data_IF_831138096885
#
_entry.id   IF_831138096885
#
_cell.length_a   1.000
_cell.length_b   1.000
_cell.length_c   1.000
_cell.angle_alpha   90.00
_cell.angle_beta   90.00
_cell.angle_gamma   90.00
#
_symmetry.space_group_name_H-M   'P 1'
#
loop_
_entity.id
_entity.type
_entity.pdbx_description
1 polymer ?
#
# COMPACT_ATOMS: atom_id res chain seq x y z
N UNK A 1 10.95 80.03 22.01
CA UNK A 1 11.54 78.92 20.78
C UNK A 1 11.97 77.40 21.90
N UNK A 2 11.46 76.03 21.11
CA UNK A 2 11.47 74.90 22.09
C UNK A 2 12.49 74.49 21.88
N UNK A 3 13.57 74.03 21.96
CA UNK A 3 14.82 72.98 21.60
C UNK A 3 14.75 71.79 21.81
N UNK A 4 13.44 71.28 22.58
CA UNK A 4 13.27 70.23 22.62
C UNK A 4 12.51 69.18 22.16
N UNK A 5 12.02 69.59 21.26
CA UNK A 5 11.12 68.50 19.81
C UNK A 5 12.39 68.24 19.34
N UNK A 6 13.50 68.24 18.85
CA UNK A 6 14.25 68.06 17.96
C UNK A 6 15.18 66.86 18.67
N UNK A 7 15.22 66.96 19.69
CA UNK A 7 16.44 65.57 20.65
C UNK A 7 15.10 64.21 20.74
N UNK A 8 13.63 64.26 20.51
CA UNK A 8 13.02 63.38 20.58
C UNK A 8 13.07 62.54 18.94
N UNK A 9 12.56 63.31 17.89
CA UNK A 9 12.77 62.86 16.81
C UNK A 9 14.25 62.23 16.48
N UNK A 10 15.07 62.24 17.26
CA UNK A 10 16.48 62.13 17.28
C UNK A 10 16.44 60.42 17.62
N UNK A 11 16.07 60.22 19.30
CA UNK A 11 15.85 58.90 19.67
C UNK A 11 15.16 58.17 18.74
N UNK A 12 13.71 58.41 18.22
CA UNK A 12 13.30 57.50 17.68
C UNK A 12 13.89 56.97 15.92
N UNK A 13 14.96 57.62 15.26
CA UNK A 13 14.95 57.25 14.07
C UNK A 13 16.26 56.24 14.32
N UNK A 14 16.92 55.81 15.32
CA UNK A 14 17.80 54.64 15.67
C UNK A 14 17.44 52.99 16.01
N UNK A 15 16.06 52.92 15.84
CA UNK A 15 15.73 51.94 16.09
C UNK A 15 16.09 50.72 14.80
N UNK A 16 17.35 49.59 15.39
CA UNK A 16 18.07 48.83 14.42
C UNK A 16 16.71 47.96 13.87
N UNK A 17 15.96 48.52 12.86
CA UNK A 17 15.10 47.38 12.18
C UNK A 17 15.84 45.74 12.49
N UNK A 18 14.82 44.47 13.27
CA UNK A 18 15.28 43.57 13.54
C UNK A 18 15.74 42.66 11.73
N UNK A 19 16.95 42.32 12.07
CA UNK A 19 17.38 41.89 10.54
C UNK A 19 16.94 40.17 11.02
N UNK A 20 15.65 39.95 10.22
CA UNK A 20 15.04 38.81 10.13
C UNK A 20 15.61 37.90 9.48
N UNK A 21 16.45 36.99 10.01
CA UNK A 21 16.66 35.20 8.59
C UNK A 21 15.66 34.97 8.24
N UNK A 22 16.08 34.32 6.31
CA UNK A 22 15.12 33.56 5.62
C UNK A 22 14.93 32.56 6.77
N UNK A 23 13.33 32.46 5.93
CA UNK A 23 12.64 31.28 7.04
C UNK A 23 13.07 29.86 6.76
N UNK A 24 13.74 29.49 7.93
CA UNK A 24 14.25 27.55 7.61
C UNK A 24 13.15 26.55 8.10
N UNK A 25 11.85 26.25 7.42
CA UNK A 25 10.68 25.06 7.54
C UNK A 25 11.12 24.05 7.43
N UNK A 26 12.44 23.43 7.82
CA UNK A 26 13.03 22.29 8.10
C UNK A 26 13.23 21.99 9.14
N UNK A 27 13.07 23.03 10.20
CA UNK A 27 13.79 23.31 11.43
C UNK A 27 13.09 25.00 11.96
N UNK A 28 11.41 24.54 12.25
CA UNK A 28 10.96 26.20 12.42
C UNK A 28 11.59 26.81 13.83
N UNK A 29 11.38 25.49 14.98
CA UNK A 29 11.82 25.99 16.21
C UNK A 29 13.33 26.37 16.44
N UNK A 30 14.46 25.82 15.66
CA UNK A 30 15.94 27.44 15.35
C UNK A 30 15.65 28.17 15.04
N UNK A 31 15.02 28.67 13.99
CA UNK A 31 14.49 29.51 13.90
C UNK A 31 13.86 30.74 14.36
N UNK A 32 12.98 30.25 14.65
CA UNK A 32 12.16 31.43 16.06
C UNK A 32 13.14 31.20 17.29
N UNK A 33 14.10 30.77 17.46
CA UNK A 33 15.16 30.93 18.31
C UNK A 33 15.84 31.98 17.57
N UNK A 34 16.12 32.15 16.78
CA UNK A 34 17.35 32.92 15.89
C UNK A 34 16.68 34.37 15.78
N UNK A 35 15.31 34.31 15.21
CA UNK A 35 14.29 35.57 15.52
C UNK A 35 14.40 36.06 16.78
N UNK A 36 14.09 35.35 17.72
CA UNK A 36 13.75 35.51 19.56
C UNK A 36 15.30 36.56 19.69
N UNK A 37 16.40 35.78 19.43
CA UNK A 37 17.38 36.50 19.43
C UNK A 37 17.67 37.98 18.65
N UNK A 38 17.32 38.30 17.52
CA UNK A 38 17.25 39.08 16.89
C UNK A 38 16.38 40.33 17.38
N UNK A 39 14.83 39.75 17.87
CA UNK A 39 13.94 40.85 18.82
C UNK A 39 14.85 41.39 19.77
N UNK A 40 15.85 40.41 20.66
CA UNK A 40 16.22 41.09 21.88
C UNK A 40 17.27 42.17 21.17
N UNK A 41 17.85 41.73 20.24
CA UNK A 41 19.38 42.85 20.22
C UNK A 41 18.45 43.79 19.72
N UNK A 42 17.57 44.12 19.05
CA UNK A 42 16.37 44.89 18.42
C UNK A 42 15.62 45.93 19.27
N UNK A 43 15.87 45.44 20.80
CA UNK A 43 15.04 45.73 21.59
C UNK A 43 13.68 45.83 21.13
N UNK A 44 12.88 44.75 20.03
CA UNK A 44 11.60 44.46 19.81
C UNK A 44 10.65 43.92 20.62
N UNK A 45 9.84 44.66 21.55
CA UNK A 45 9.42 43.78 22.91
C UNK A 45 7.64 43.50 22.08
N UNK A 46 7.36 44.44 21.54
CA UNK A 46 5.92 44.48 21.17
C UNK A 46 5.06 43.51 20.48
N UNK A 47 4.41 43.14 20.64
CA UNK A 47 3.37 41.57 20.12
C UNK A 47 3.31 41.66 18.62
N UNK A 48 2.43 43.04 18.40
CA UNK A 48 2.20 43.34 17.11
C UNK A 48 3.21 43.34 16.32
N UNK A 49 4.31 44.11 16.62
CA UNK A 49 5.68 44.33 16.26
C UNK A 49 6.44 42.75 15.51
N UNK A 50 6.95 42.32 16.88
CA UNK A 50 7.04 40.31 16.42
C UNK A 50 6.18 39.69 15.23
N UNK A 51 4.68 40.33 15.60
CA UNK A 51 4.06 39.26 15.05
C UNK A 51 4.22 39.66 12.95
N UNK A 52 4.08 40.77 12.57
CA UNK A 52 4.63 41.86 11.78
C UNK A 52 5.90 40.99 11.10
N UNK A 53 6.44 41.29 11.84
CA UNK A 53 8.19 40.77 11.35
C UNK A 53 7.88 39.53 11.25
N UNK A 54 7.46 38.16 11.53
CA UNK A 54 6.92 36.98 11.11
C UNK A 54 6.66 36.90 9.81
N UNK A 55 5.04 37.77 9.93
CA UNK A 55 4.20 37.19 8.91
C UNK A 55 4.56 37.73 7.18
N UNK A 56 5.90 39.03 7.50
CA UNK A 56 6.10 39.33 6.23
C UNK A 56 7.71 38.49 6.08
N UNK A 57 8.36 37.89 6.88
CA UNK A 57 9.45 36.90 6.53
C UNK A 57 8.93 35.52 6.43
N UNK A 58 8.00 34.83 6.54
CA UNK A 58 7.55 33.47 5.84
C UNK A 58 7.00 33.36 4.59
N UNK A 59 7.34 32.29 3.66
CA UNK A 59 7.13 32.49 2.33
C UNK A 59 5.77 31.83 2.48
N UNK A 60 5.43 32.30 1.09
CA UNK A 60 3.58 32.03 0.83
C UNK A 60 3.01 30.76 0.80
N UNK A 61 4.24 29.59 0.76
CA UNK A 61 3.41 28.31 0.42
C UNK A 61 3.18 27.71 2.45
N UNK A 62 4.16 28.90 3.38
CA UNK A 62 4.07 28.41 4.73
C UNK A 62 2.64 29.68 5.15
N UNK A 63 2.85 30.42 4.98
CA UNK A 63 1.73 31.29 5.11
C UNK A 63 0.19 31.00 5.32
N UNK A 64 0.38 30.04 3.68
CA UNK A 64 -0.84 29.16 3.84
C UNK A 64 -1.14 28.16 4.71
N UNK A 65 -0.43 27.55 5.14
CA UNK A 65 -0.66 26.81 6.70
C UNK A 65 -1.01 27.17 7.78
N UNK A 66 -0.54 28.81 8.16
CA UNK A 66 -1.49 29.57 9.70
C UNK A 66 -2.57 30.53 8.99
N UNK A 67 -2.96 30.64 7.23
CA UNK A 67 -3.69 31.61 6.50
C UNK A 67 -4.91 31.90 7.89
N UNK A 68 -5.44 31.11 8.68
CA UNK A 68 -6.49 31.42 9.36
C UNK A 68 -6.12 32.52 10.77
N UNK A 69 -4.56 32.61 11.40
CA UNK A 69 -3.87 33.26 12.14
C UNK A 69 -3.77 34.72 11.48
N UNK A 70 -3.27 34.52 10.14
CA UNK A 70 -2.88 35.81 9.61
C UNK A 70 -3.72 36.80 8.74
N UNK A 71 -4.75 36.30 8.59
CA UNK A 71 -6.31 36.67 8.25
C UNK A 71 -7.28 37.25 9.46
N UNK A 72 -7.51 36.50 10.30
CA UNK A 72 -7.96 36.96 12.00
C UNK A 72 -6.97 36.58 12.89
N UNK A 73 -6.10 37.78 13.13
CA UNK A 73 -5.59 37.74 14.46
C UNK A 73 -6.03 37.94 15.89
N UNK A 74 -5.30 36.97 16.51
CA UNK A 74 -6.19 37.42 18.07
C UNK A 74 -5.91 39.01 18.67
N UNK A 75 -6.85 38.88 19.63
CA UNK A 75 -6.36 40.54 20.32
C UNK A 75 -5.28 40.81 20.72
N UNK A 76 -4.64 39.27 21.54
CA UNK A 76 -2.98 39.36 22.06
C UNK A 76 -2.92 38.41 22.13
N UNK A 77 -1.60 38.14 21.78
CA UNK A 77 -0.44 36.93 22.03
C UNK A 77 -0.41 36.61 20.81
N UNK A 78 -0.73 37.50 19.63
CA UNK A 78 -0.59 36.95 18.35
C UNK A 78 0.67 36.56 17.83
N UNK A 79 1.82 36.49 18.24
CA UNK A 79 3.06 36.03 18.07
C UNK A 79 3.12 35.08 18.55
N UNK A 80 2.67 34.40 19.69
CA UNK A 80 2.65 33.24 20.56
C UNK A 80 1.98 32.63 19.65
N UNK A 81 0.61 32.93 19.13
CA UNK A 81 0.24 32.06 18.69
C UNK A 81 0.46 31.58 17.52
N UNK A 82 1.04 32.53 16.47
CA UNK A 82 0.96 32.25 15.25
C UNK A 82 2.55 31.21 15.42
N UNK A 83 3.82 31.35 16.42
CA UNK A 83 5.14 30.93 16.56
C UNK A 83 4.46 29.32 16.98
N UNK A 84 3.75 29.32 17.99
CA UNK A 84 3.28 28.12 18.14
C UNK A 84 2.39 26.89 17.20
N UNK A 85 1.48 27.49 16.44
CA UNK A 85 0.49 26.89 15.51
C UNK A 85 1.75 26.35 14.23
N UNK A 86 2.60 27.50 13.79
CA UNK A 86 3.29 27.56 12.82
C UNK A 86 4.51 26.09 12.84
N UNK A 87 4.90 26.47 14.08
CA UNK A 87 5.61 24.68 14.58
C UNK A 87 4.71 23.80 14.41
N UNK A 88 3.93 23.71 14.94
CA UNK A 88 2.73 22.61 15.18
C UNK A 88 2.55 21.84 13.89
N UNK A 89 2.04 22.64 13.04
CA UNK A 89 1.54 22.72 11.74
C UNK A 89 2.61 22.10 10.89
N UNK A 90 4.05 22.87 11.00
CA UNK A 90 4.64 22.46 9.98
C UNK A 90 5.45 20.89 10.35
N UNK A 91 5.52 21.04 11.60
CA UNK A 91 5.96 19.54 11.89
C UNK A 91 4.74 18.61 12.42
N UNK A 92 3.52 18.71 12.43
CA UNK A 92 2.87 17.94 11.62
C UNK A 92 2.88 17.53 9.72
N UNK A 93 3.34 18.86 9.72
CA UNK A 93 3.56 18.10 7.72
C UNK A 93 4.58 17.58 7.79
N UNK A 94 5.50 17.55 8.28
CA UNK A 94 6.97 17.26 8.00
C UNK A 94 6.44 15.20 8.82
N UNK A 95 5.97 15.55 9.69
CA UNK A 95 5.91 13.54 9.76
C UNK A 95 5.01 12.82 9.08
N UNK A 96 4.12 13.59 8.24
CA UNK A 96 2.77 13.02 7.64
C UNK A 96 3.65 12.64 6.16
N UNK A 97 4.85 13.49 5.65
CA UNK A 97 5.58 13.46 4.46
C UNK A 97 6.62 12.56 5.20
N UNK A 98 7.12 12.26 6.07
CA UNK A 98 7.89 11.30 6.90
C UNK A 98 7.57 9.81 6.43
N UNK A 99 6.27 9.57 6.97
CA UNK A 99 5.46 8.44 7.21
C UNK A 99 4.68 7.75 6.09
N UNK A 100 4.34 9.01 5.13
CA UNK A 100 4.36 8.58 3.86
C UNK A 100 5.60 8.17 3.09
N UNK A 101 6.99 8.63 2.82
CA UNK A 101 7.79 8.38 2.99
C UNK A 101 8.28 6.71 3.07
N UNK A 102 8.16 6.57 4.67
CA UNK A 102 8.55 5.09 5.27
C UNK A 102 8.05 4.30 4.94
N UNK A 103 5.79 4.90 4.28
CA UNK A 103 5.09 3.78 4.07
C UNK A 103 5.64 3.02 2.50
N UNK A 104 6.03 3.87 1.36
CA UNK A 104 6.40 3.59 0.36
C UNK A 104 7.51 2.43 0.00
N UNK A 105 8.77 3.15 1.23
CA UNK A 105 10.12 2.19 1.22
C UNK A 105 10.00 0.93 1.19
N UNK A 106 10.37 0.40 0.20
CA UNK A 106 10.59 -1.36 -0.49
C UNK A 106 12.37 -1.57 0.34
N UNK A 107 12.12 -3.08 0.69
CA UNK A 107 13.20 -3.74 1.47
C UNK A 107 14.29 -4.35 0.53
N UNK A 108 14.10 -4.20 -0.46
CA UNK A 108 15.06 -4.90 -1.57
C UNK A 108 15.71 -6.05 -1.17
N UNK A 109 17.15 -6.26 -1.58
CA UNK A 109 17.85 -7.20 -0.96
C UNK A 109 18.32 -7.01 0.07
N UNK A 110 17.95 -6.19 0.66
CA UNK A 110 19.11 -5.33 2.38
C UNK A 110 18.56 -6.43 3.30
N UNK A 111 18.98 -6.56 4.52
CA UNK A 111 18.79 -7.26 5.26
C UNK A 111 18.00 -6.74 6.36
N UNK A 112 17.67 -7.35 6.95
CA UNK A 112 16.16 -6.74 7.69
C UNK A 112 16.98 -5.50 8.91
N UNK A 113 18.18 -5.53 9.33
CA UNK A 113 18.88 -4.80 10.50
C UNK A 113 19.35 -3.71 10.04
N UNK A 114 19.25 -3.64 8.54
CA UNK A 114 20.46 -3.14 7.58
C UNK A 114 18.77 -2.17 6.80
N UNK A 115 17.39 -2.48 6.61
CA UNK A 115 16.62 -1.64 6.48
C UNK A 115 16.24 -0.90 7.26
N UNK A 116 15.96 -1.86 8.66
CA UNK A 116 15.79 -0.84 9.73
C UNK A 116 16.56 0.00 9.96
N UNK A 117 17.75 0.31 10.14
CA UNK A 117 18.24 1.50 10.25
C UNK A 117 18.42 2.53 9.23
N UNK A 118 18.20 2.28 8.14
CA UNK A 118 17.64 3.43 7.19
C UNK A 118 16.27 4.07 7.41
N UNK A 119 15.30 2.82 7.64
CA UNK A 119 14.10 3.91 7.97
C UNK A 119 14.36 4.65 9.60
N UNK A 120 15.13 4.35 10.25
CA UNK A 120 15.39 4.85 11.52
C UNK A 120 15.87 6.47 11.20
N UNK A 121 16.50 6.11 10.17
CA UNK A 121 17.58 7.53 10.03
C UNK A 121 16.50 8.56 9.22
N UNK A 122 15.96 7.78 8.08
CA UNK A 122 14.29 8.76 7.58
C UNK A 122 13.41 9.23 8.59
N UNK A 123 13.07 8.20 9.25
CA UNK A 123 12.19 8.77 10.70
C UNK A 123 12.64 10.08 11.76
N UNK A 124 14.07 9.60 11.79
CA UNK A 124 14.66 10.66 12.72
C UNK A 124 14.05 10.71 14.12
N UNK A 125 13.66 11.97 14.65
CA UNK A 125 13.10 12.18 15.94
C UNK A 125 11.53 12.58 15.80
N UNK A 126 10.75 12.66 14.48
CA UNK A 126 9.52 13.20 14.23
C UNK A 126 8.98 12.06 14.13
N UNK A 127 9.09 10.70 13.85
CA UNK A 127 8.10 9.91 14.25
C UNK A 127 8.35 8.56 14.79
N UNK A 128 7.29 8.31 15.65
CA UNK A 128 7.55 7.37 16.87
C UNK A 128 8.14 5.98 16.58
N UNK A 129 9.02 5.35 17.72
CA UNK A 129 9.74 4.20 17.20
C UNK A 129 8.47 2.81 17.05
N UNK A 130 7.20 2.90 17.55
CA UNK A 130 6.31 1.99 17.77
C UNK A 130 5.92 2.15 16.02
N UNK A 131 5.96 3.15 15.73
CA UNK A 131 4.99 3.47 14.02
C UNK A 131 6.71 3.15 13.73
N UNK A 132 7.66 3.00 13.05
CA UNK A 132 8.74 2.66 12.70
C UNK A 132 8.97 0.97 12.65
N UNK A 133 8.48 0.57 14.30
CA UNK A 133 8.59 -0.57 14.37
C UNK A 133 7.59 -1.89 13.37
N UNK A 134 5.80 -1.15 13.75
CA UNK A 134 5.44 -1.84 12.79
C UNK A 134 5.14 -1.30 11.14
N UNK A 135 6.14 -0.63 10.47
CA UNK A 135 5.95 -0.40 9.12
C UNK A 135 6.95 -1.65 8.56
N UNK A 136 8.24 -1.44 9.54
CA UNK A 136 9.48 -2.09 9.56
C UNK A 136 8.73 -3.69 9.56
N UNK A 137 8.01 -4.25 10.15
CA UNK A 137 7.47 -5.23 10.84
C UNK A 137 6.81 -5.43 9.42
N UNK A 138 6.08 -5.08 8.86
CA UNK A 138 4.83 -5.22 7.59
C UNK A 138 5.40 -5.20 6.72
N UNK A 139 6.29 -5.08 6.41
CA UNK A 139 7.71 -5.08 4.98
C UNK A 139 8.43 -6.24 5.16
N UNK A 140 8.58 -7.25 5.88
CA UNK A 140 9.46 -8.48 6.27
C UNK A 140 8.48 -9.39 5.28
N UNK A 141 9.09 -10.86 5.33
CA UNK A 141 8.55 -11.74 4.72
C UNK A 141 7.29 -12.16 5.73
N UNK A 142 6.25 -13.09 5.61
CA UNK A 142 5.51 -13.40 6.68
C UNK A 142 6.13 -14.60 7.31
N UNK A 143 6.93 -15.00 7.12
CA UNK A 143 7.25 -16.14 8.24
C UNK A 143 8.66 -15.31 9.06
N UNK A 144 9.07 -14.32 8.74
CA UNK A 144 9.91 -13.87 9.46
C UNK A 144 8.68 -12.50 10.55
N UNK A 145 7.62 -12.53 9.89
CA UNK A 145 7.16 -11.67 10.88
C UNK A 145 6.48 -12.40 11.94
N UNK A 146 5.90 -13.44 11.46
CA UNK A 146 5.32 -14.25 12.69
C UNK A 146 6.37 -14.27 13.74
N UNK A 147 7.32 -14.85 13.34
CA UNK A 147 8.60 -14.94 14.81
C UNK A 147 8.69 -13.78 15.76
N UNK A 148 9.01 -12.55 14.94
CA UNK A 148 9.51 -11.23 14.83
C UNK A 148 8.54 -10.78 15.87
N UNK A 149 7.15 -10.95 15.22
CA UNK A 149 5.62 -10.37 16.20
C UNK A 149 5.80 -10.92 17.59
N UNK A 150 6.18 -12.01 18.38
CA UNK A 150 6.37 -12.45 19.37
C UNK A 150 7.20 -11.56 20.64
N UNK A 151 8.18 -10.36 19.87
CA UNK A 151 9.29 -9.83 20.24
C UNK A 151 8.98 -8.71 20.39
N UNK A 152 7.73 -8.43 21.21
CA UNK A 152 7.08 -7.01 21.33
C UNK A 152 7.89 -6.23 22.73
N UNK A 153 8.20 -6.91 23.63
CA UNK A 153 9.29 -6.18 24.71
C UNK A 153 10.72 -6.14 24.33
N UNK A 154 11.24 -6.77 23.29
CA UNK A 154 12.61 -6.21 22.87
C UNK A 154 13.16 -5.48 22.47
N UNK A 155 14.19 -4.54 22.51
CA UNK A 155 14.50 -3.64 21.58
C UNK A 155 14.68 -3.62 20.37
N UNK A 156 14.34 -2.99 19.31
CA UNK A 156 13.82 -2.92 18.20
C UNK A 156 15.26 -3.08 17.42
N UNK A 157 16.54 -3.19 17.47
CA UNK A 157 17.84 -3.51 16.83
C UNK A 157 18.08 -4.79 17.42
N UNK A 158 18.08 -5.52 18.74
CA UNK A 158 17.97 -6.82 18.97
C UNK A 158 17.17 -7.70 17.82
N UNK A 159 15.60 -7.18 17.79
CA UNK A 159 14.63 -7.96 16.85
C UNK A 159 15.38 -7.91 15.11
N UNK A 160 15.88 -6.88 14.92
CA UNK A 160 16.71 -6.91 13.54
C UNK A 160 17.71 -7.63 13.42
N UNK A 161 18.27 -7.73 14.13
CA UNK A 161 19.62 -8.62 14.70
C UNK A 161 18.63 -10.33 14.33
N UNK A 162 18.01 -10.51 15.47
CA UNK A 162 17.48 -11.45 15.03
C UNK A 162 16.45 -11.98 13.68
N UNK A 163 15.80 -10.50 12.94
CA UNK A 163 15.81 -11.19 11.46
C UNK A 163 16.84 -11.45 10.55
N UNK A 164 18.15 -10.53 10.61
CA UNK A 164 19.14 -11.08 10.23
C UNK A 164 19.25 -12.53 9.89
N UNK A 165 19.63 -13.40 11.64
CA UNK A 165 19.67 -14.31 11.44
C UNK A 165 18.71 -15.54 10.98
N UNK A 166 17.62 -15.34 11.15
CA UNK A 166 16.45 -15.93 10.40
C UNK A 166 16.54 -15.43 9.42
N UNK A 167 17.02 -14.60 8.12
CA UNK A 167 17.68 -14.66 7.10
C UNK A 167 18.55 -15.59 6.49
N UNK A 168 19.81 -15.53 7.20
CA UNK A 168 20.50 -16.75 7.17
C UNK A 168 20.52 -18.11 7.23
N UNK A 169 19.76 -18.32 8.67
CA UNK A 169 18.74 -19.82 8.52
C UNK A 169 18.23 -20.15 7.69
N UNK A 170 17.35 -19.28 6.82
CA UNK A 170 16.26 -19.58 5.44
C UNK A 170 17.26 -20.04 4.40
N UNK A 171 17.31 -21.10 3.84
CA UNK A 171 18.02 -21.37 2.66
C UNK A 171 17.20 -20.08 1.54
N UNK A 172 17.72 -19.78 1.15
CA UNK A 172 17.12 -19.33 -0.13
C UNK A 172 17.01 -20.23 -0.82
N UNK A 173 15.92 -20.57 -1.47
CA UNK A 173 15.82 -21.49 -2.37
C UNK A 173 16.09 -20.47 -3.65
N UNK A 174 17.24 -20.51 -3.72
CA UNK A 174 17.29 -20.94 -5.22
C UNK A 174 16.31 -21.52 -5.84
N UNK A 175 15.36 -21.42 -6.95
CA UNK A 175 14.58 -21.92 -7.49
C UNK A 175 15.63 -22.81 -8.22
N UNK A 176 16.11 -23.86 -7.56
CA UNK A 176 17.14 -25.27 -8.46
C UNK A 176 16.07 -25.08 -9.62
N UNK A 177 15.98 -24.82 -10.82
CA UNK A 177 15.53 -24.72 -11.91
C UNK A 177 15.07 -26.75 -12.30
N UNK A 178 13.86 -27.07 -11.90
CA UNK A 178 13.36 -27.77 -11.61
C UNK A 178 13.25 -28.52 -12.94
N UNK A 179 14.57 -29.02 -13.67
CA UNK A 179 14.88 -30.14 -14.45
C UNK A 179 14.35 -31.11 -14.11
N UNK A 180 13.86 -31.63 -13.16
CA UNK A 180 12.83 -33.21 -12.68
C UNK A 180 11.52 -32.84 -12.61
N UNK A 181 10.71 -31.45 -12.82
CA UNK A 181 9.75 -30.93 -13.03
C UNK A 181 9.32 -30.76 -14.36
N UNK A 182 10.06 -30.65 -15.08
CA UNK A 182 9.55 -30.11 -16.64
C UNK A 182 9.86 -31.40 -17.62
N UNK A 183 9.93 -32.64 -16.99
CA UNK A 183 10.34 -33.77 -17.45
C UNK A 183 8.94 -34.18 -17.44
N UNK A 184 8.21 -33.96 -16.21
CA UNK A 184 7.36 -34.87 -15.83
C UNK A 184 6.19 -34.29 -16.27
N UNK A 185 6.07 -32.97 -15.95
CA UNK A 185 4.82 -32.12 -16.86
C UNK A 185 4.78 -32.70 -18.49
N UNK A 186 5.67 -32.92 -18.84
CA UNK A 186 5.95 -32.99 -20.56
C UNK A 186 5.50 -34.13 -20.58
N UNK A 187 5.86 -35.02 -20.06
CA UNK A 187 5.38 -36.54 -20.12
C UNK A 187 3.94 -36.93 -19.53
N UNK A 188 3.07 -35.90 -18.78
CA UNK A 188 1.85 -35.64 -17.83
C UNK A 188 1.09 -35.27 -19.77
N UNK A 189 1.45 -34.02 -20.45
CA UNK A 189 1.14 -33.67 -21.22
C UNK A 189 0.65 -34.32 -22.66
N UNK A 190 2.17 -34.89 -22.79
CA UNK A 190 2.47 -36.13 -23.92
C UNK A 190 1.42 -36.97 -24.01
N UNK A 191 1.06 -37.44 -22.15
CA UNK A 191 0.06 -38.78 -21.97
C UNK A 191 -1.38 -38.32 -22.25
N UNK A 192 -1.43 -36.92 -21.82
CA UNK A 192 -2.82 -36.41 -21.85
C UNK A 192 -3.65 -36.40 -23.26
N UNK A 193 -2.33 -35.52 -24.33
CA UNK A 193 -2.15 -35.69 -25.83
C UNK A 193 -2.60 -36.93 -26.64
N UNK A 194 -2.05 -38.24 -26.38
CA UNK A 194 -2.14 -39.13 -26.22
C UNK A 194 -3.20 -39.26 -26.53
N UNK A 195 -3.70 -39.24 -25.34
CA UNK A 195 -5.16 -39.88 -24.64
C UNK A 195 -5.92 -39.17 -25.52
N UNK A 196 -5.92 -37.74 -25.56
CA UNK A 196 -7.15 -36.78 -26.44
C UNK A 196 -7.32 -37.49 -27.88
N UNK A 197 -6.37 -37.96 -28.12
CA UNK A 197 -6.01 -38.23 -30.04
C UNK A 197 -6.76 -39.01 -30.21
N UNK A 198 -6.60 -40.25 -29.26
CA UNK A 198 -7.11 -41.30 -29.13
C UNK A 198 -8.53 -41.15 -29.21
N UNK A 199 -9.04 -40.81 -28.04
CA UNK A 199 -10.53 -40.79 -27.90
C UNK A 199 -11.16 -39.46 -29.39
N UNK A 200 -10.40 -38.60 -30.12
CA UNK A 200 -11.02 -38.22 -31.04
C UNK A 200 -10.88 -38.84 -32.22
N UNK A 201 -10.24 -39.97 -32.17
CA UNK A 201 -10.29 -40.93 -33.43
C UNK A 201 -11.53 -42.02 -33.22
N UNK A 202 -11.75 -42.66 -31.72
CA UNK A 202 -12.70 -43.44 -31.77
C UNK A 202 -14.13 -42.50 -31.74
N UNK A 203 -14.44 -41.20 -31.29
CA UNK A 203 -15.29 -40.47 -31.75
C UNK A 203 -16.23 -40.36 -33.12
N UNK A 204 -14.59 -40.12 -34.40
CA UNK A 204 -14.36 -40.36 -35.41
C UNK A 204 -14.90 -41.68 -36.04
N UNK A 205 -14.63 -42.22 -35.50
CA UNK A 205 -15.31 -43.83 -35.89
C UNK A 205 -17.15 -43.78 -35.55
N UNK A 206 -17.46 -43.69 -34.46
CA UNK A 206 -18.50 -43.54 -34.18
C UNK A 206 -19.79 -42.71 -34.93
N UNK A 207 -19.28 -41.75 -35.15
CA UNK A 207 -20.06 -40.30 -35.93
C UNK A 207 -20.06 -41.44 -37.44
N UNK A 208 -19.00 -41.92 -38.19
CA UNK A 208 -19.12 -42.86 -39.34
C UNK A 208 -19.62 -43.81 -38.94
N UNK A 209 -19.91 -44.83 -38.49
CA UNK A 209 -21.13 -45.72 -37.67
C UNK A 209 -22.63 -45.34 -38.12
N UNK A 210 -22.73 -44.15 -36.82
CA UNK A 210 -23.73 -43.52 -36.98
C UNK A 210 -24.21 -43.08 -38.47
N UNK A 211 -23.50 -42.72 -39.30
CA UNK A 211 -24.05 -41.70 -40.39
C UNK A 211 -23.93 -43.41 -41.40
N UNK A 212 -23.12 -43.76 -41.12
CA UNK A 212 -23.29 -45.28 -42.03
C UNK A 212 -25.07 -46.48 -41.85
N UNK A 213 -25.70 -45.99 -40.53
CA UNK A 213 -26.95 -46.67 -40.13
C UNK A 213 -27.36 -45.45 -40.71
N UNK A 214 -28.09 -44.40 -40.56
CA UNK A 214 -28.65 -43.34 -41.11
C UNK A 214 -29.14 -43.79 -42.63
N UNK A 215 -27.83 -43.89 -43.74
CA UNK A 215 -27.73 -44.20 -44.81
C UNK A 215 -28.93 -45.57 -45.10
N UNK A 216 -28.54 -46.80 -43.94
CA UNK A 216 -29.12 -48.00 -44.10
C UNK A 216 -31.05 -47.91 -43.83
N UNK A 217 -31.07 -46.66 -42.84
CA UNK A 217 -32.33 -46.79 -42.50
C UNK A 217 -32.91 -45.98 -43.38
N UNK A 218 -32.71 -44.94 -43.95
CA UNK A 218 -32.97 -44.24 -45.52
C UNK A 218 -33.20 -44.81 -46.77
N UNK A 219 -32.50 -46.05 -46.82
CA UNK A 219 -32.89 -46.70 -48.32
C UNK A 219 -33.67 -48.18 -47.62
N UNK A 220 -34.43 -48.15 -46.40
CA UNK A 220 -35.90 -48.81 -46.42
C UNK A 220 -37.07 -48.55 -47.36
N UNK A 221 -37.27 -49.04 -47.98
CA UNK A 221 -38.53 -48.79 -48.74
C UNK A 221 -39.97 -48.91 -48.04
N UNK A 222 -41.15 -48.35 -47.41
CA UNK A 222 -41.70 -48.07 -46.89
C UNK A 222 -42.83 -49.24 -47.03
N UNK A 223 -42.73 -50.07 -46.48
CA UNK A 223 -42.75 -51.60 -46.42
C UNK A 223 -44.97 -51.31 -45.95
N UNK A 224 -45.78 -50.28 -47.04
CA UNK A 224 -47.02 -50.39 -46.26
C UNK A 224 -47.50 -51.48 -45.08
N UNK A 225 -47.51 -51.01 -44.13
CA UNK A 225 -48.70 -51.54 -42.86
C UNK A 225 -49.98 -51.78 -43.04
N UNK A 226 -50.54 -52.38 -43.75
CA UNK A 226 -52.19 -52.68 -43.69
C UNK A 226 -52.48 -53.68 -43.04
N UNK A 227 -52.89 -53.58 -41.62
CA UNK A 227 -53.09 -53.96 -40.32
C UNK A 227 -55.26 -54.11 -40.17
N UNK A 228 -55.36 -55.72 -40.29
CA UNK A 228 -56.73 -55.63 -40.24
C UNK A 228 -57.06 -57.00 -39.84
N UNK A 229 -57.32 -56.89 -38.42
CA UNK A 229 -58.01 -57.75 -37.26
C UNK A 229 -58.15 -59.38 -37.67
N UNK A 230 -58.04 -60.36 -36.65
CA UNK A 230 -58.02 -60.02 -35.34
C UNK A 230 -57.79 -62.11 -35.01
N UNK A 231 -57.59 -62.14 -34.19
CA UNK A 231 -57.11 -63.38 -33.38
C UNK A 231 -58.66 -64.04 -32.88
N UNK A 232 -58.75 -65.22 -33.57
CA UNK A 232 -59.73 -66.36 -32.72
C UNK A 232 -59.00 -67.42 -32.18
N UNK A 233 -58.73 -67.91 -31.05
CA UNK A 233 -58.11 -69.24 -29.94
C UNK A 233 -58.98 -70.02 -29.50
N UNK A 234 -59.01 -71.10 -30.48
CA UNK A 234 -58.72 -72.51 -29.41
C UNK A 234 -60.13 -72.83 -28.76
N UNK A 235 -60.59 -74.64 -29.02
CA UNK A 235 -61.21 -75.48 -29.04
C UNK A 235 -61.36 -75.32 -27.32
N UNK A 236 -63.14 -75.93 -27.32
CA UNK A 236 -62.99 -77.18 -26.12
C UNK A 236 -63.98 -78.30 -26.77
N UNK A 237 -63.63 -79.92 -26.73
CA UNK A 237 -63.36 -80.76 -27.02
C UNK A 237 -65.49 -80.82 -26.22
N UNK A 238 -65.70 -81.61 -27.87
CA UNK A 238 -66.89 -82.84 -27.56
C UNK A 238 -66.39 -83.99 -28.00
N UNK A 239 -66.61 -85.28 -26.91
CA UNK A 239 -65.94 -86.58 -27.00
C UNK A 239 -67.30 -87.30 -27.71
N UNK A 240 -66.77 -88.33 -28.53
CA UNK A 240 -67.51 -89.86 -27.86
C UNK A 240 -67.60 -90.45 -28.85
N UNK A 241 -66.85 -91.97 -28.08
CA UNK A 241 -66.28 -93.18 -28.42
C UNK A 241 -68.40 -93.63 -28.19
N UNK A 242 -68.32 -94.57 -29.13
CA UNK A 242 -69.11 -95.21 -29.55
C UNK A 242 -69.80 -96.15 -28.93
N UNK A 243 -71.69 -96.27 -28.44
CA UNK A 243 -72.61 -97.24 -28.32
C UNK A 243 -72.48 -97.80 -26.76
#
# INVERSE_FOLDING_TARGET
>A
MPADAVTDVRAALDRVAAHIPPFWPADPEIWFTQVESQFALAGVVGDETKFSYVAGNIDAKYAAEVRDILTRPPASGKYEKLKTELIRRLSASQEQKTRRLLEHEEMGDRRPSQFLRHRQALAGVVVPESLVRSLWLGRLPSSMQAILATQTTANLNTVAELGDAIADATPRHQVAEYAGSAGSLEALVEQVTASLATAVAMQKQHQQDIAAIQRKVDDQPSRSRTRSRQRSLTRRSILYYTQ
#
